data_IF_671638032056
#
_entry.id   IF_671638032056
#
_cell.length_a   1.000
_cell.length_b   1.000
_cell.length_c   1.000
_cell.angle_alpha   90.00
_cell.angle_beta   90.00
_cell.angle_gamma   90.00
#
_symmetry.space_group_name_H-M   'P 1'
#
loop_
_entity.id
_entity.type
_entity.pdbx_description
1 polymer ?
#
# COMPACT_ATOMS: atom_id res chain seq x y z
N UNK A 1 -5.67 19.67 7.95
CA UNK A 1 -6.53 20.94 7.10
C UNK A 1 -7.21 19.83 6.74
N UNK A 2 -8.60 20.42 6.62
CA UNK A 2 -9.73 19.08 5.94
C UNK A 2 -9.96 18.01 6.29
N UNK A 3 -10.78 17.48 7.02
CA UNK A 3 -12.33 16.73 7.40
C UNK A 3 -12.39 16.25 9.24
N UNK A 4 -12.40 17.25 9.71
CA UNK A 4 -13.44 17.47 10.86
C UNK A 4 -14.73 18.48 10.51
N UNK A 5 -15.81 17.99 10.45
CA UNK A 5 -17.19 18.51 9.94
C UNK A 5 -18.38 17.49 9.76
N UNK A 6 -19.57 16.82 10.06
CA UNK A 6 -20.05 17.47 11.23
C UNK A 6 -20.73 15.82 12.22
N UNK A 7 -20.40 16.37 13.52
CA UNK A 7 -20.96 15.56 14.23
C UNK A 7 -21.72 16.84 15.21
N UNK A 8 -22.84 17.46 14.80
CA UNK A 8 -23.70 18.58 15.26
C UNK A 8 -25.55 17.64 15.31
N UNK A 9 -25.27 17.10 16.87
CA UNK A 9 -27.04 17.03 17.58
C UNK A 9 -26.93 18.11 17.97
N UNK A 10 -27.90 19.21 17.56
CA UNK A 10 -28.23 20.38 18.30
C UNK A 10 -30.07 20.15 18.27
N UNK A 11 -30.57 19.91 19.43
CA UNK A 11 -31.76 19.94 19.76
C UNK A 11 -32.50 20.74 19.70
N UNK A 12 -33.45 21.34 18.59
CA UNK A 12 -34.31 22.27 19.03
C UNK A 12 -35.65 22.09 19.52
N UNK A 13 -36.03 21.87 20.85
CA UNK A 13 -36.96 21.71 20.96
C UNK A 13 -37.95 23.23 20.78
N UNK A 14 -38.96 22.58 19.94
CA UNK A 14 -39.98 23.77 19.26
C UNK A 14 -41.09 23.17 20.18
N UNK A 15 -41.58 24.19 21.22
CA UNK A 15 -42.57 23.91 21.90
C UNK A 15 -44.14 24.64 21.26
N UNK A 16 -44.46 23.20 20.32
CA UNK A 16 -45.79 23.39 20.00
C UNK A 16 -46.95 23.65 20.87
N UNK A 17 -47.76 24.81 20.93
CA UNK A 17 -48.59 25.54 21.48
C UNK A 17 -49.87 24.40 20.88
N UNK A 18 -50.95 23.70 21.66
CA UNK A 18 -52.30 22.96 21.12
C UNK A 18 -53.33 24.27 20.81
N UNK A 19 -53.79 24.48 19.58
CA UNK A 19 -54.72 24.38 19.30
C UNK A 19 -56.27 23.47 18.61
N UNK A 20 -56.94 23.68 19.38
CA UNK A 20 -58.19 22.69 19.49
C UNK A 20 -58.97 22.84 17.62
N UNK A 21 -58.77 22.66 16.95
CA UNK A 21 -59.75 22.36 16.05
C UNK A 21 -59.39 21.72 14.69
N UNK A 22 -57.93 21.37 14.04
CA UNK A 22 -57.54 20.56 13.11
C UNK A 22 -57.72 19.22 13.03
N UNK A 23 -58.26 18.66 12.08
CA UNK A 23 -58.40 17.29 11.62
C UNK A 23 -56.31 16.73 11.62
N UNK A 24 -56.11 15.78 12.98
CA UNK A 24 -54.89 15.60 12.41
C UNK A 24 -54.94 14.82 11.16
N UNK A 25 -54.38 15.07 10.16
CA UNK A 25 -53.54 14.74 8.83
C UNK A 25 -52.46 13.77 9.77
N UNK A 26 -52.31 12.51 9.85
CA UNK A 26 -52.08 11.23 9.95
C UNK A 26 -50.87 11.79 10.07
N UNK A 27 -50.08 12.02 11.15
CA UNK A 27 -48.34 12.25 10.88
C UNK A 27 -48.57 10.71 11.42
N UNK A 28 -48.11 9.99 10.19
CA UNK A 28 -47.83 8.42 10.46
C UNK A 28 -46.44 8.45 11.12
N UNK A 29 -46.50 8.18 12.17
CA UNK A 29 -45.43 7.95 13.65
C UNK A 29 -44.96 6.68 12.70
N UNK A 30 -43.52 6.20 12.42
CA UNK A 30 -42.47 5.46 12.24
C UNK A 30 -43.17 4.34 12.32
N UNK A 31 -43.83 3.17 11.75
CA UNK A 31 -44.17 2.16 12.07
C UNK A 31 -42.89 1.12 12.51
N UNK A 32 -42.71 0.39 13.55
CA UNK A 32 -41.90 -0.33 14.21
C UNK A 32 -41.38 -1.25 12.68
N UNK A 33 -42.17 -1.96 11.60
CA UNK A 33 -41.37 -2.18 10.91
C UNK A 33 -40.46 -1.58 9.97
N UNK A 34 -40.52 -0.24 9.81
CA UNK A 34 -40.34 0.85 9.03
C UNK A 34 -38.55 0.79 9.67
N UNK A 35 -38.74 1.19 11.20
CA UNK A 35 -37.34 0.96 11.86
C UNK A 35 -36.05 -0.12 11.88
N UNK A 36 -37.38 -1.58 11.74
CA UNK A 36 -36.73 -3.14 11.59
C UNK A 36 -35.69 -2.58 10.35
N UNK A 37 -36.59 -2.60 8.92
CA UNK A 37 -36.17 -2.02 7.47
C UNK A 37 -35.04 -1.38 7.69
N UNK A 38 -34.97 -0.58 8.39
CA UNK A 38 -33.75 0.77 7.83
C UNK A 38 -32.63 0.05 9.20
N UNK A 39 -32.63 -0.41 10.13
CA UNK A 39 -31.52 -1.38 10.85
C UNK A 39 -31.38 -2.36 10.06
N UNK A 40 -31.65 -3.09 9.09
CA UNK A 40 -30.99 -3.87 8.50
C UNK A 40 -30.60 -3.57 7.00
N UNK A 41 -31.17 -2.67 6.90
CA UNK A 41 -29.91 -1.65 5.78
C UNK A 41 -28.46 -1.15 5.74
N UNK A 42 -28.98 -0.42 7.20
CA UNK A 42 -27.56 0.34 7.45
C UNK A 42 -26.81 -0.42 8.32
N UNK A 43 -26.74 -2.27 8.53
CA UNK A 43 -26.24 -3.07 8.62
C UNK A 43 -25.29 -3.67 7.76
N UNK A 44 -26.25 -3.60 6.53
CA UNK A 44 -25.62 -3.81 5.38
C UNK A 44 -24.72 -3.11 4.55
N UNK A 45 -25.02 -1.58 4.95
CA UNK A 45 -24.08 -0.32 4.30
C UNK A 45 -22.64 -0.36 5.51
N UNK A 46 -22.92 -1.23 6.64
CA UNK A 46 -22.19 -0.62 7.01
C UNK A 46 -21.15 -2.06 6.72
N UNK A 47 -21.50 -3.12 6.51
CA UNK A 47 -20.98 -4.33 5.92
C UNK A 47 -19.93 -3.81 4.93
N UNK A 48 -20.34 -3.82 3.82
CA UNK A 48 -20.09 -3.31 2.65
C UNK A 48 -19.30 -2.03 2.75
N UNK A 49 -19.31 -1.00 3.51
CA UNK A 49 -18.22 -0.21 3.95
C UNK A 49 -16.90 -0.65 4.45
N UNK A 50 -16.91 -1.50 5.49
CA UNK A 50 -16.11 -2.34 6.30
C UNK A 50 -15.02 -3.10 5.17
N UNK A 51 -15.74 -3.45 4.15
CA UNK A 51 -14.86 -4.58 2.90
C UNK A 51 -13.88 -3.32 2.58
N UNK A 52 -14.43 -2.36 1.94
CA UNK A 52 -13.75 -1.17 0.78
C UNK A 52 -12.76 -0.22 1.76
N UNK A 53 -12.79 -0.50 3.30
CA UNK A 53 -11.72 -0.04 3.86
C UNK A 53 -10.80 -0.62 3.96
N UNK A 54 -10.56 -1.80 4.11
CA UNK A 54 -9.81 -3.17 3.91
C UNK A 54 -8.82 -2.57 2.89
N UNK A 55 -9.47 -2.99 1.52
CA UNK A 55 -9.65 -2.74 0.36
C UNK A 55 -8.35 -1.57 -0.10
N UNK A 56 -8.44 -0.30 0.88
CA UNK A 56 -8.20 1.18 0.45
C UNK A 56 -6.83 1.03 1.38
N UNK A 57 -6.89 0.05 2.44
CA UNK A 57 -5.59 -0.54 3.61
C UNK A 57 -4.47 -0.72 2.67
N UNK A 58 -4.81 -2.17 2.05
CA UNK A 58 -3.93 -2.97 0.87
C UNK A 58 -3.25 -2.00 0.17
N UNK A 59 -4.20 -1.26 -0.67
CA UNK A 59 -3.80 -0.21 -1.84
C UNK A 59 -2.59 0.64 -1.61
N UNK A 60 -3.12 1.44 -0.27
CA UNK A 60 -2.08 2.64 0.14
C UNK A 60 -0.64 1.83 0.97
N UNK A 61 -1.09 0.42 1.50
CA UNK A 61 0.48 -0.32 1.95
C UNK A 61 1.58 0.00 0.50
N UNK A 62 0.06 -1.17 -0.27
CA UNK A 62 1.57 -1.02 -1.73
C UNK A 62 1.98 -0.45 -2.22
N UNK A 63 1.37 0.99 -2.00
CA UNK A 63 1.56 2.19 -2.84
C UNK A 63 2.73 3.11 -2.06
N UNK A 64 2.82 2.83 -1.03
CA UNK A 64 3.78 3.14 0.36
C UNK A 64 5.21 2.00 -0.42
N UNK A 65 4.99 0.54 -0.11
CA UNK A 65 6.18 0.49 -0.73
C UNK A 65 6.85 0.24 -1.85
N UNK A 66 5.88 0.44 -2.94
CA UNK A 66 6.61 1.08 -4.31
C UNK A 66 7.23 2.22 -4.15
N UNK A 67 6.99 3.43 -3.57
CA UNK A 67 7.62 4.87 -3.20
C UNK A 67 8.46 4.52 -3.08
N UNK A 68 8.59 3.45 -2.03
CA UNK A 68 9.97 3.51 -0.75
C UNK A 68 11.26 2.59 -2.19
N UNK A 69 10.31 1.57 -3.15
CA UNK A 69 11.10 0.68 -3.63
C UNK A 69 11.89 1.73 -5.02
N UNK A 70 10.97 2.73 -5.66
CA UNK A 70 11.77 3.60 -6.29
C UNK A 70 12.17 4.80 -5.57
N UNK A 71 12.40 5.03 -4.52
CA UNK A 71 13.60 6.13 -4.10
C UNK A 71 14.60 5.20 -3.80
N UNK A 72 14.68 4.12 -3.05
CA UNK A 72 15.77 3.34 -3.25
C UNK A 72 16.68 3.03 -4.04
N UNK A 73 15.90 3.11 -5.47
CA UNK A 73 16.40 3.09 -7.04
C UNK A 73 17.01 3.89 -8.02
N UNK A 74 16.26 5.29 -6.78
CA UNK A 74 16.95 6.45 -7.54
C UNK A 74 17.98 6.79 -6.51
N UNK A 75 18.07 6.42 -4.88
CA UNK A 75 19.15 6.65 -4.27
C UNK A 75 20.37 6.16 -5.10
N UNK A 76 20.15 4.67 -5.56
CA UNK A 76 21.54 4.13 -5.56
C UNK A 76 22.15 4.40 -7.30
N UNK A 77 20.79 4.74 -7.87
CA UNK A 77 21.20 5.35 -9.13
C UNK A 77 22.34 6.74 -8.95
N UNK A 78 21.98 7.06 -8.19
CA UNK A 78 22.63 8.88 -7.92
C UNK A 78 23.73 8.60 -7.26
N UNK A 79 24.13 7.91 -6.31
CA UNK A 79 25.33 6.86 -6.14
C UNK A 79 26.30 6.08 -7.27
N UNK A 80 25.44 5.33 -7.90
CA UNK A 80 26.55 4.89 -9.22
C UNK A 80 27.00 5.50 -10.32
N UNK A 81 26.28 6.76 -10.45
CA UNK A 81 26.26 7.76 -11.16
C UNK A 81 27.53 8.51 -10.42
N UNK A 82 27.92 9.21 -9.18
CA UNK A 82 29.20 9.46 -8.64
C UNK A 82 30.17 8.74 -8.43
N UNK A 83 30.34 7.58 -8.88
CA UNK A 83 31.57 6.55 -8.79
C UNK A 83 32.42 7.14 -9.73
N UNK A 84 33.63 6.89 -9.47
CA UNK A 84 34.61 7.28 -10.48
C UNK A 84 34.95 5.98 -11.51
N UNK A 85 35.05 6.68 -12.85
CA UNK A 85 35.42 5.13 -13.96
C UNK A 85 36.38 4.54 -14.27
N UNK A 86 36.19 3.35 -13.33
CA UNK A 86 37.07 2.39 -12.97
C UNK A 86 36.71 2.07 -11.39
N UNK A 87 35.78 2.42 -10.94
CA UNK A 87 35.28 2.14 -9.59
C UNK A 87 34.54 0.58 -9.90
N UNK A 88 35.44 -0.46 -9.13
CA UNK A 88 35.38 -1.84 -8.77
C UNK A 88 33.51 -2.03 -8.72
N UNK A 89 32.60 -1.11 -8.64
CA UNK A 89 31.57 -0.91 -8.84
C UNK A 89 30.46 -0.99 -10.12
N UNK A 90 31.11 -0.24 -10.87
CA UNK A 90 31.45 -0.24 -12.25
C UNK A 90 31.86 -0.94 -14.08
N UNK A 91 32.89 -2.18 -13.09
CA UNK A 91 32.97 -3.26 -14.01
C UNK A 91 31.89 -3.78 -14.67
N UNK A 92 31.80 -4.30 -16.07
CA UNK A 92 31.11 -4.57 -16.66
C UNK A 92 30.77 -6.41 -16.12
N UNK A 93 29.70 -6.69 -16.28
CA UNK A 93 29.07 -8.11 -16.00
C UNK A 93 28.01 -8.41 -15.23
N UNK A 94 27.39 -9.74 -14.86
CA UNK A 94 26.42 -9.58 -13.79
C UNK A 94 27.31 -10.18 -12.48
N UNK A 95 27.20 -9.55 -11.52
CA UNK A 95 28.16 -9.88 -10.46
C UNK A 95 27.27 -11.16 -9.97
N UNK A 96 28.51 -12.21 -9.32
CA UNK A 96 27.62 -13.41 -8.19
C UNK A 96 28.03 -11.80 -7.21
N UNK A 97 26.51 -12.37 -5.98
CA UNK A 97 26.34 -12.06 -5.19
C UNK A 97 27.49 -12.60 -3.80
N UNK A 98 27.73 -13.82 -4.44
CA UNK A 98 28.80 -14.31 -3.34
C UNK A 98 30.17 -13.79 -2.60
N UNK A 99 30.69 -13.33 -4.22
CA UNK A 99 32.20 -12.94 -4.31
C UNK A 99 32.48 -11.45 -4.65
N UNK A 100 31.81 -10.68 -4.79
CA UNK A 100 31.98 -9.36 -5.59
C UNK A 100 30.75 -8.82 -4.58
N UNK A 101 30.87 -7.49 -3.81
CA UNK A 101 30.27 -6.75 -3.48
C UNK A 101 28.96 -5.78 -3.84
N UNK A 102 28.24 -6.49 -4.96
CA UNK A 102 27.01 -5.87 -4.93
C UNK A 102 25.78 -6.21 -5.12
N UNK A 103 25.54 -6.71 -3.84
CA UNK A 103 23.68 -6.78 -3.47
C UNK A 103 23.74 -6.06 -2.00
N UNK A 104 22.94 -5.26 -2.09
CA UNK A 104 22.96 -4.71 -0.52
C UNK A 104 22.45 -5.58 0.81
N UNK A 105 22.47 -6.74 0.34
CA UNK A 105 21.47 -7.49 1.10
C UNK A 105 20.02 -7.10 1.18
N UNK A 106 18.91 -7.59 2.45
CA UNK A 106 18.01 -7.21 2.85
C UNK A 106 17.82 -5.59 3.33
N UNK A 107 17.36 -4.90 2.75
CA UNK A 107 17.45 -3.80 3.57
C UNK A 107 15.47 -3.06 4.06
N UNK A 108 15.81 -2.27 5.11
CA UNK A 108 14.54 -1.36 5.08
C UNK A 108 13.92 0.00 4.19
N UNK A 109 13.09 0.64 4.64
CA UNK A 109 12.50 1.16 3.60
C UNK A 109 13.69 2.75 3.42
N UNK A 110 14.32 2.93 4.28
CA UNK A 110 14.98 4.05 4.18
C UNK A 110 16.81 3.53 3.96
N UNK A 111 16.94 2.63 3.05
CA UNK A 111 18.22 1.95 3.00
C UNK A 111 18.99 1.88 3.76
N UNK A 112 18.90 1.18 5.07
CA UNK A 112 20.18 0.34 5.65
C UNK A 112 19.53 -1.02 5.66
N UNK A 113 21.12 -1.67 5.50
CA UNK A 113 20.96 -2.81 5.64
C UNK A 113 20.53 -3.24 6.96
N UNK A 114 19.56 -4.32 7.01
CA UNK A 114 18.95 -4.89 8.36
C UNK A 114 18.69 -6.50 8.26
N UNK A 115 19.18 -7.22 8.93
CA UNK A 115 18.49 -8.66 9.06
C UNK A 115 17.08 -8.64 9.10
N UNK A 116 16.58 -9.41 7.88
CA UNK A 116 15.26 -9.25 7.44
C UNK A 116 14.53 -8.17 6.72
N UNK A 117 15.57 -7.18 5.86
CA UNK A 117 14.38 -6.20 5.41
C UNK A 117 13.95 -7.06 4.47
N UNK A 118 12.77 -5.78 4.01
CA UNK A 118 11.95 -5.80 3.09
C UNK A 118 12.42 -6.25 1.68
N UNK A 119 13.56 -5.11 1.47
CA UNK A 119 14.09 -4.45 0.13
C UNK A 119 15.18 -4.84 -0.09
N UNK A 120 15.66 -5.95 -1.31
CA UNK A 120 17.01 -5.85 -2.07
C UNK A 120 17.04 -5.33 -2.82
N UNK A 121 18.24 -4.89 -3.41
CA UNK A 121 18.79 -4.46 -4.44
C UNK A 121 19.67 -5.14 -5.13
N UNK A 122 19.40 -5.03 -6.44
CA UNK A 122 20.69 -5.76 -7.49
C UNK A 122 20.82 -4.63 -8.69
N UNK A 123 22.05 -4.88 -9.11
CA UNK A 123 22.40 -4.01 -10.26
C UNK A 123 22.97 -4.75 -11.05
N UNK A 124 23.16 -4.39 -12.40
CA UNK A 124 23.60 -5.12 -13.89
C UNK A 124 24.73 -4.06 -14.75
N UNK A 125 25.93 -3.88 -14.52
CA UNK A 125 26.87 -2.80 -15.69
C UNK A 125 26.93 -3.59 -16.75
N UNK A 126 26.39 -3.24 -18.04
CA UNK A 126 26.88 -3.25 -19.42
C UNK A 126 27.04 -2.12 -19.98
N UNK A 127 28.45 -2.13 -20.90
CA UNK A 127 29.64 -1.64 -21.39
C UNK A 127 29.43 -1.35 -22.79
N UNK A 128 28.82 -0.47 -23.48
CA UNK A 128 28.98 -0.39 -24.81
C UNK A 128 29.86 0.56 -25.58
N UNK A 129 31.11 0.42 -25.61
CA UNK A 129 31.83 1.56 -26.48
C UNK A 129 32.21 2.52 -25.67
N UNK A 130 31.70 3.83 -26.03
CA UNK A 130 32.07 4.65 -24.46
C UNK A 130 30.06 4.97 -24.14
N UNK A 131 29.54 4.23 -24.04
CA UNK A 131 28.36 4.23 -22.96
C UNK A 131 28.47 3.08 -21.80
N UNK A 132 28.12 3.45 -20.43
CA UNK A 132 27.53 2.67 -19.90
C UNK A 132 26.47 2.83 -19.44
N UNK A 133 25.76 1.39 -19.66
CA UNK A 133 24.44 1.46 -18.82
C UNK A 133 24.55 0.44 -17.44
N UNK A 134 23.48 1.02 -16.82
CA UNK A 134 23.16 0.63 -15.35
C UNK A 134 21.99 0.34 -15.14
N UNK A 135 21.52 -1.12 -15.10
CA UNK A 135 20.11 -1.86 -15.22
C UNK A 135 20.16 -1.67 -13.54
N UNK A 136 18.66 -1.39 -12.83
CA UNK A 136 18.73 -1.16 -11.44
C UNK A 136 17.65 -1.69 -11.39
N UNK A 137 17.48 -2.72 -10.08
CA UNK A 137 16.55 -3.60 -9.89
C UNK A 137 16.40 -3.81 -8.46
N UNK A 138 15.26 -3.54 -8.00
CA UNK A 138 14.50 -3.02 -6.67
C UNK A 138 13.66 -4.54 -6.50
N UNK A 139 13.82 -5.34 -5.48
CA UNK A 139 12.88 -6.29 -5.23
C UNK A 139 12.39 -6.46 -3.89
N UNK A 140 10.99 -6.68 -3.43
CA UNK A 140 10.31 -6.62 -2.28
C UNK A 140 9.52 -7.38 -1.95
N UNK A 141 9.37 -7.98 -0.87
CA UNK A 141 7.90 -8.89 -0.87
C UNK A 141 7.08 -8.62 0.08
N UNK A 142 5.47 -8.50 -0.49
CA UNK A 142 5.03 -8.20 0.02
C UNK A 142 3.97 -9.02 0.82
N UNK A 143 3.94 -9.14 2.10
CA UNK A 143 2.72 -10.14 2.85
C UNK A 143 1.22 -9.78 2.80
N UNK A 144 0.70 -10.37 1.47
CA UNK A 144 -0.59 -10.18 1.42
C UNK A 144 -1.21 -11.37 2.36
N UNK A 145 -2.15 -11.06 3.18
CA UNK A 145 -3.51 -12.64 3.33
C UNK A 145 -4.19 -12.90 2.93
N UNK A 146 -3.67 -13.90 2.44
CA UNK A 146 -4.57 -14.45 1.64
C UNK A 146 -5.66 -15.08 2.37
N UNK A 147 -6.88 -14.99 2.32
CA UNK A 147 -8.12 -15.34 2.88
C UNK A 147 -8.34 -16.61 2.00
N UNK A 148 -7.93 -17.93 2.33
CA UNK A 148 -8.63 -18.83 1.99
C UNK A 148 -10.13 -19.11 2.81
N UNK A 149 -10.95 -19.28 1.69
CA UNK A 149 -12.22 -19.36 1.67
C UNK A 149 -12.39 -20.71 2.70
N UNK A 150 -12.56 -20.61 3.89
CA UNK A 150 -13.33 -21.78 5.00
C UNK A 150 -13.81 -22.44 4.04
N UNK A 151 -14.03 -23.47 3.61
CA UNK A 151 -14.43 -25.19 3.26
C UNK A 151 -15.38 -25.41 4.75
N UNK A 152 -16.64 -24.68 4.57
CA UNK A 152 -17.97 -25.21 5.55
C UNK A 152 -17.77 -25.94 6.65
N UNK A 153 -16.42 -25.79 7.64
CA UNK A 153 -16.10 -26.76 8.82
C UNK A 153 -15.36 -25.72 9.95
N UNK A 154 -16.27 -25.84 11.02
CA UNK A 154 -15.15 -25.00 12.13
C UNK A 154 -13.99 -25.18 12.19
N UNK A 155 -13.11 -24.03 11.69
CA UNK A 155 -11.72 -23.67 12.43
C UNK A 155 -11.03 -22.93 11.67
N UNK A 156 -10.85 -21.96 13.07
CA UNK A 156 -9.74 -21.10 12.71
C UNK A 156 -8.82 -20.95 11.84
N UNK A 157 -9.05 -20.82 10.64
CA UNK A 157 -7.87 -20.84 9.29
C UNK A 157 -6.73 -20.26 10.00
N UNK A 158 -5.46 -20.40 9.85
CA UNK A 158 -4.06 -19.74 10.05
C UNK A 158 -4.03 -19.81 8.43
N UNK A 159 -3.90 -18.52 8.06
CA UNK A 159 -3.72 -17.87 6.43
C UNK A 159 -2.33 -18.25 6.66
N UNK A 160 -1.77 -19.17 5.22
CA UNK A 160 -0.67 -19.18 4.83
C UNK A 160 -0.01 -17.37 4.28
N UNK A 161 0.91 -16.62 4.87
CA UNK A 161 1.58 -15.70 4.21
C UNK A 161 2.53 -15.78 3.23
N UNK A 162 1.79 -16.55 1.84
CA UNK A 162 2.53 -16.72 0.97
C UNK A 162 2.93 -15.18 0.65
N UNK A 163 4.26 -14.93 0.34
CA UNK A 163 4.80 -13.26 0.20
C UNK A 163 4.78 -13.63 -1.44
N UNK A 164 3.85 -11.96 -1.78
CA UNK A 164 4.54 -11.91 -3.40
C UNK A 164 5.27 -11.44 -3.59
N UNK A 165 6.19 -11.73 -4.46
CA UNK A 165 7.30 -10.77 -4.72
C UNK A 165 7.42 -9.92 -5.83
N UNK A 166 7.57 -8.56 -5.29
CA UNK A 166 7.58 -7.48 -6.82
C UNK A 166 8.65 -6.84 -6.87
N UNK A 167 8.69 -6.35 -8.17
CA UNK A 167 10.08 -5.93 -8.65
C UNK A 167 10.05 -4.72 -9.50
N UNK A 168 10.61 -3.74 -9.21
CA UNK A 168 10.99 -2.30 -10.42
C UNK A 168 12.34 -2.61 -10.72
N UNK A 169 12.03 -2.10 -12.20
CA UNK A 169 13.66 -1.94 -12.94
C UNK A 169 13.91 -0.57 -13.49
N UNK A 170 15.06 0.18 -13.22
CA UNK A 170 15.77 1.28 -13.65
C UNK A 170 17.47 1.07 -14.82
N UNK A 171 16.78 1.74 -15.43
CA UNK A 171 18.04 1.84 -16.57
C UNK A 171 18.48 2.86 -16.55
N UNK A 172 19.67 3.13 -16.53
CA UNK A 172 20.33 5.00 -16.39
C UNK A 172 21.57 4.61 -17.34
N UNK A 173 21.66 5.31 -18.19
CA UNK A 173 22.76 5.47 -19.09
C UNK A 173 24.09 6.65 -18.99
N UNK A 174 25.48 6.42 -18.95
CA UNK A 174 26.03 7.51 -19.14
C UNK A 174 27.20 7.33 -20.30
N UNK A 175 27.65 8.67 -20.58
CA UNK A 175 28.06 8.55 -21.84
C UNK A 175 29.58 8.98 -21.09
N UNK A 176 30.80 8.00 -21.66
CA UNK A 176 31.95 7.84 -21.12
C UNK A 176 32.91 9.15 -22.10
N UNK A 177 32.71 10.38 -22.85
CA UNK A 177 33.03 11.00 -23.54
C UNK A 177 33.64 12.25 -23.17
#
# INVERSE_FOLDING_TARGET
MIWYILFAASEEENVTVCREGETYSAQGGFSMLESLIGMALLSFILLGNSAFLILVIHANAGNRDLAAATFLGQDLAEDLKADPEGSARLVAGTPDCITLVRCDGPMDSIGTAVSGGKFTREWTVTRNNSLIVIDITVKWTSKDVHLTAADGSSGIVGGKLEGREHQISLSVARDIS
#
